data_IF_761024006239
#
_entry.id   IF_761024006239
#
_cell.length_a   1.000
_cell.length_b   1.000
_cell.length_c   1.000
_cell.angle_alpha   90.00
_cell.angle_beta   90.00
_cell.angle_gamma   90.00
#
_symmetry.space_group_name_H-M   'P 1'
#
loop_
_entity.id
_entity.type
_entity.pdbx_description
1 polymer ?
#
# COMPACT_ATOMS: atom_id res chain seq x y z
N UNK A 1 8.68 -2.68 -8.93
CA UNK A 1 9.00 -2.89 -7.74
C UNK A 1 9.35 -1.50 -7.24
N UNK A 2 8.76 -1.17 -5.47
CA UNK A 2 9.12 -0.12 -5.27
C UNK A 2 9.27 0.24 -4.00
N UNK A 3 10.33 0.47 -3.02
CA UNK A 3 10.83 0.99 -1.81
C UNK A 3 10.12 1.62 -1.23
N UNK A 4 9.32 1.86 0.11
CA UNK A 4 8.89 3.02 0.81
C UNK A 4 8.89 2.93 2.00
N UNK A 5 8.58 4.19 2.69
CA UNK A 5 8.09 3.68 3.94
C UNK A 5 6.63 4.66 4.40
N UNK A 6 5.86 3.71 5.11
CA UNK A 6 4.55 4.20 5.64
C UNK A 6 4.64 5.67 6.56
N UNK A 7 3.63 6.64 5.94
CA UNK A 7 3.58 7.52 6.71
C UNK A 7 2.64 7.73 6.89
N UNK A 8 1.45 7.09 7.39
CA UNK A 8 0.17 7.74 7.75
C UNK A 8 -0.77 6.36 6.48
N UNK A 9 -2.21 6.69 7.60
CA UNK A 9 -3.32 6.19 7.07
C UNK A 9 -4.31 6.96 6.25
N UNK A 10 -4.76 6.58 5.28
CA UNK A 10 -6.01 7.04 4.88
C UNK A 10 -7.14 6.15 5.26
N UNK A 11 -8.45 7.36 6.37
CA UNK A 11 -9.52 7.13 6.40
C UNK A 11 -10.63 7.87 5.53
N UNK A 12 -11.38 7.40 4.38
CA UNK A 12 -12.66 7.94 3.84
C UNK A 12 -13.93 7.94 4.67
N UNK A 13 -14.96 9.07 4.29
CA UNK A 13 -15.86 8.87 5.28
C UNK A 13 -16.94 8.04 4.24
N UNK A 14 -16.60 8.26 3.37
CA UNK A 14 -17.58 7.39 1.86
C UNK A 14 -16.85 6.75 1.61
N UNK A 15 -16.37 5.71 0.43
CA UNK A 15 -16.09 4.92 -0.10
C UNK A 15 -16.73 4.14 -1.18
N UNK A 16 -16.31 3.46 -2.21
CA UNK A 16 -17.15 2.75 -2.98
C UNK A 16 -17.24 1.33 -2.70
N UNK A 17 -18.04 0.33 -2.74
CA UNK A 17 -18.40 -0.82 -2.06
C UNK A 17 -16.91 -1.26 -2.22
N UNK A 18 -16.95 -1.19 -3.47
CA UNK A 18 -15.72 -2.28 -3.81
C UNK A 18 -14.00 -2.38 -3.05
N UNK A 19 -14.29 -0.79 -2.50
CA UNK A 19 -12.87 -0.49 -1.31
C UNK A 19 -13.01 -0.83 0.46
N UNK A 20 -14.67 -1.54 0.32
CA UNK A 20 -15.06 -2.05 1.79
C UNK A 20 -13.64 -3.03 2.26
N UNK A 21 -13.53 -2.93 3.39
CA UNK A 21 -12.89 -3.64 4.66
C UNK A 21 -11.35 -3.87 3.56
N UNK A 22 -11.02 -2.77 3.09
CA UNK A 22 -9.40 -2.62 2.87
C UNK A 22 -8.60 -1.72 3.54
N UNK A 23 -7.32 -1.71 3.92
CA UNK A 23 -6.58 -0.50 4.72
C UNK A 23 -5.94 -0.11 3.67
N UNK A 24 -5.68 1.24 3.09
CA UNK A 24 -5.19 2.30 2.51
C UNK A 24 -4.08 3.20 3.45
N UNK A 25 -2.74 2.96 2.70
CA UNK A 25 -1.73 3.41 3.50
C UNK A 25 -1.09 4.56 2.78
N UNK A 26 -0.28 5.85 3.59
CA UNK A 26 0.17 6.38 2.81
C UNK A 26 1.96 6.24 2.88
N UNK A 27 1.95 5.67 1.80
CA UNK A 27 3.47 5.48 1.34
C UNK A 27 4.45 6.53 0.68
N UNK A 28 5.66 7.00 1.55
CA UNK A 28 6.72 7.60 0.86
C UNK A 28 7.87 7.46 0.03
N UNK A 29 7.53 7.38 -1.62
CA UNK A 29 8.94 6.84 -1.83
C UNK A 29 9.92 7.59 -2.63
N UNK A 30 11.19 7.29 -3.33
CA UNK A 30 12.20 8.34 -4.13
C UNK A 30 11.11 9.12 -5.13
N UNK A 31 9.80 8.19 -6.03
CA UNK A 31 9.25 8.85 -7.18
C UNK A 31 8.13 9.55 -6.27
N UNK A 32 8.10 9.88 -5.13
CA UNK A 32 7.06 10.82 -4.25
C UNK A 32 5.90 9.82 -3.18
N UNK A 33 4.77 10.51 -3.24
CA UNK A 33 3.74 9.99 -2.49
C UNK A 33 2.60 9.07 -2.94
N UNK A 34 2.83 7.36 -2.25
CA UNK A 34 1.93 6.96 -3.26
C UNK A 34 0.46 6.55 -1.84
N UNK A 35 -0.48 6.69 -2.37
CA UNK A 35 -1.51 5.47 -1.55
C UNK A 35 -1.59 4.41 -2.13
N UNK A 36 -1.63 3.06 -1.03
CA UNK A 36 -1.57 1.79 -1.18
C UNK A 36 -2.50 0.82 -0.45
N UNK A 37 -2.77 -0.04 -0.83
CA UNK A 37 -3.50 -1.17 -0.74
C UNK A 37 -2.82 -2.14 0.70
N UNK A 38 -2.89 -2.02 1.52
CA UNK A 38 -1.69 -2.69 2.60
C UNK A 38 -2.44 -4.55 2.99
N UNK A 39 -1.53 -5.74 1.88
CA UNK A 39 -1.95 -6.75 2.01
C UNK A 39 -0.99 -7.58 3.52
N UNK A 40 -0.46 -6.99 4.05
CA UNK A 40 0.58 -7.55 5.08
C UNK A 40 0.53 -6.98 6.40
N UNK A 41 -0.72 -6.07 6.85
CA UNK A 41 -0.68 -5.50 8.46
C UNK A 41 0.53 -4.43 8.77
N UNK A 42 0.83 -3.22 7.79
CA UNK A 42 1.72 -2.70 8.01
C UNK A 42 1.51 -1.41 8.56
N UNK A 43 2.49 -0.76 9.30
CA UNK A 43 2.12 0.63 10.07
C UNK A 43 2.74 1.17 9.80
N UNK A 44 2.34 2.85 10.72
CA UNK A 44 3.44 4.02 9.91
C UNK A 44 4.57 3.76 10.84
N UNK A 45 5.56 4.13 10.12
CA UNK A 45 7.70 4.23 10.31
C UNK A 45 8.03 2.86 9.68
N UNK A 46 6.86 1.72 8.92
CA UNK A 46 7.77 0.30 8.46
C UNK A 46 8.47 0.82 7.15
N UNK A 47 9.27 0.06 6.69
CA UNK A 47 9.28 -0.24 5.09
C UNK A 47 9.33 -0.88 4.42
N UNK A 48 8.47 -0.80 3.68
CA UNK A 48 7.54 -1.79 2.87
C UNK A 48 7.92 -1.90 1.48
N UNK A 49 7.73 -3.48 0.61
CA UNK A 49 7.95 -3.14 -0.51
C UNK A 49 6.77 -3.81 -1.70
N UNK A 50 6.44 -2.47 -2.28
CA UNK A 50 5.82 -2.26 -3.33
C UNK A 50 5.38 -2.76 -4.69
N UNK A 51 4.21 -2.86 -5.15
CA UNK A 51 4.18 -2.91 -6.40
C UNK A 51 2.95 -2.27 -7.00
N UNK A 52 3.04 -2.00 -8.62
CA UNK A 52 2.45 -0.84 -8.52
C UNK A 52 1.87 -0.93 -9.94
N UNK A 53 0.97 -0.10 -10.67
CA UNK A 53 0.08 -0.43 -11.60
C UNK A 53 -0.54 -1.76 -12.12
N UNK A 54 -0.72 -2.57 -13.20
CA UNK A 54 -1.73 -3.42 -13.14
C UNK A 54 -0.74 -4.89 -12.64
N UNK A 55 -0.04 -4.92 -12.22
CA UNK A 55 0.67 -5.82 -11.48
C UNK A 55 0.02 -5.80 -9.75
N UNK A 56 -0.36 -4.55 -9.37
CA UNK A 56 -0.92 -4.69 -8.14
C UNK A 56 -1.96 -5.10 -8.24
N UNK A 57 -2.95 -4.36 -9.44
CA UNK A 57 -4.27 -4.48 -9.66
C UNK A 57 -4.83 -5.88 -9.47
N UNK A 58 -3.99 -7.18 -9.26
CA UNK A 58 -4.25 -8.46 -9.60
C UNK A 58 -4.27 -9.22 -8.18
N UNK A 59 -3.81 -8.54 -7.31
CA UNK A 59 -3.82 -8.41 -5.72
C UNK A 59 -5.49 -8.05 -5.26
N UNK A 60 -6.03 -7.17 -6.48
CA UNK A 60 -7.81 -6.92 -5.81
C UNK A 60 -8.44 -7.26 -6.83
N UNK A 61 -9.45 -8.45 -7.13
CA UNK A 61 -10.04 -8.39 -8.31
C UNK A 61 -11.46 -7.50 -8.90
N UNK A 62 -11.89 -6.87 -7.33
CA UNK A 62 -12.80 -6.14 -7.05
C UNK A 62 -12.49 -4.44 -7.04
N UNK A 63 -11.59 -4.13 -6.47
CA UNK A 63 -10.96 -2.76 -6.64
C UNK A 63 -10.20 -2.46 -7.65
N UNK A 64 -10.07 -1.11 -7.58
CA UNK A 64 -9.71 0.07 -8.62
C UNK A 64 -7.83 0.06 -7.95
N UNK A 65 -7.54 -0.84 -7.68
CA UNK A 65 -6.04 -0.89 -6.90
C UNK A 65 -4.64 -0.67 -7.80
N UNK A 66 -3.86 0.30 -7.82
CA UNK A 66 -2.59 0.45 -8.82
C UNK A 66 -1.20 0.67 -7.87
N UNK A 67 -1.52 0.09 -6.63
CA UNK A 67 -0.64 0.62 -5.67
C UNK A 67 -0.29 -0.41 -4.46
N UNK A 68 0.31 -1.90 -3.96
CA UNK A 68 -0.32 -2.74 -3.32
C UNK A 68 1.31 -2.94 -2.18
N UNK A 69 1.25 -2.68 -1.17
CA UNK A 69 2.23 -3.13 -0.21
C UNK A 69 1.92 -4.72 -0.12
N UNK A 70 3.13 -5.63 -0.38
CA UNK A 70 3.18 -7.08 -0.48
C UNK A 70 3.95 -7.26 0.55
N UNK A 71 5.40 -6.76 1.12
CA UNK A 71 6.22 -7.33 2.35
C UNK A 71 6.22 -6.09 3.09
N UNK A 72 7.12 -6.45 4.58
CA UNK A 72 7.61 -5.22 5.73
C UNK A 72 9.01 -5.55 5.22
N UNK A 73 9.39 -4.85 5.07
CA UNK A 73 11.08 -5.21 5.27
C UNK A 73 11.54 -4.99 6.37
N UNK A 74 12.96 -5.85 6.31
CA UNK A 74 13.65 -5.66 7.97
C UNK A 74 14.72 -4.36 7.46
N UNK A 75 14.88 -3.68 8.47
CA UNK A 75 15.94 -2.69 8.61
C UNK A 75 16.97 -2.97 8.00
N UNK A 76 17.81 -4.02 8.83
CA UNK A 76 18.94 -4.69 8.99
C UNK A 76 19.36 -5.69 7.32
N UNK A 77 17.94 -5.55 6.66
CA UNK A 77 18.47 -6.07 5.10
C UNK A 77 18.51 -7.68 5.27
N UNK A 78 17.64 -8.54 5.98
CA UNK A 78 17.52 -9.94 6.70
C UNK A 78 16.23 -10.25 6.54
#
# INVERSE_FOLDING_TARGET
MKIGTVTGSVWATRKAPCLQGQTFLVVNTLGGILVAVDYVGAGTGDKVLLVTGTVASKFSMEAPVDAAIVAILDPEGK
#
